data_IF_256141092114
#
_entry.id   IF_256141092114
#
_cell.length_a   1.000
_cell.length_b   1.000
_cell.length_c   1.000
_cell.angle_alpha   90.00
_cell.angle_beta   90.00
_cell.angle_gamma   90.00
#
_symmetry.space_group_name_H-M   'P 1'
#
loop_
_entity.id
_entity.type
_entity.pdbx_description
1 polymer ?
#
# COMPACT_ATOMS: atom_id res chain seq x y z
N UNK A 1 12.27 41.92 6.10
CA UNK A 1 13.16 41.36 6.23
C UNK A 1 13.07 40.17 5.00
N UNK A 2 14.23 40.26 4.60
CA UNK A 2 14.32 38.93 3.50
C UNK A 2 15.68 37.97 3.32
N UNK A 3 15.78 36.43 3.82
CA UNK A 3 16.68 36.26 4.58
C UNK A 3 16.34 34.45 4.09
N UNK A 4 17.74 33.82 4.09
CA UNK A 4 17.32 32.09 4.71
C UNK A 4 18.43 31.57 5.72
N UNK A 5 17.89 31.11 6.61
CA UNK A 5 18.32 30.49 7.55
C UNK A 5 18.36 28.96 7.62
N UNK A 6 19.69 28.40 7.80
CA UNK A 6 19.63 26.75 8.09
C UNK A 6 20.31 26.66 8.90
N UNK A 7 20.59 25.26 9.67
CA UNK A 7 21.05 24.95 10.99
C UNK A 7 22.29 25.83 11.18
N UNK A 8 23.31 26.10 10.40
CA UNK A 8 24.48 26.26 10.79
C UNK A 8 24.82 27.71 10.28
N UNK A 9 23.94 28.36 9.53
CA UNK A 9 24.10 29.83 8.86
C UNK A 9 22.95 30.37 8.69
N UNK A 10 23.09 31.80 8.68
CA UNK A 10 21.79 32.45 7.94
C UNK A 10 23.00 33.58 6.54
N UNK A 11 21.87 33.62 5.67
CA UNK A 11 22.19 34.73 4.73
C UNK A 11 20.94 36.33 4.00
N UNK A 12 21.75 37.08 4.42
CA UNK A 12 20.72 38.32 4.26
C UNK A 12 20.68 38.57 2.53
N UNK A 13 19.25 38.25 2.13
CA UNK A 13 19.11 38.44 0.71
C UNK A 13 18.61 40.31 0.21
N UNK A 14 19.00 40.97 1.14
CA UNK A 14 17.73 42.12 1.10
C UNK A 14 18.61 43.16 -0.16
N UNK A 15 20.09 42.29 -0.73
CA UNK A 15 20.60 43.34 -1.56
C UNK A 15 20.56 42.50 -3.01
N UNK A 16 20.49 41.30 -2.77
CA UNK A 16 20.04 39.95 -3.50
C UNK A 16 18.89 39.83 -4.27
N UNK A 17 18.77 40.19 -5.64
CA UNK A 17 17.88 40.16 -6.78
C UNK A 17 17.43 38.77 -7.11
N UNK A 18 16.23 38.47 -6.28
CA UNK A 18 15.85 36.66 -6.40
C UNK A 18 14.55 36.98 -7.08
N UNK A 19 14.06 36.30 -8.30
CA UNK A 19 12.86 36.38 -9.13
C UNK A 19 12.51 34.83 -8.51
N UNK A 20 11.24 35.05 -7.96
CA UNK A 20 10.51 33.58 -7.37
C UNK A 20 9.55 33.48 -8.33
N UNK A 21 8.81 31.94 -7.88
CA UNK A 21 7.58 31.63 -9.24
C UNK A 21 7.32 31.04 -7.76
N UNK A 22 5.79 31.94 -7.89
CA UNK A 22 4.60 30.82 -6.76
C UNK A 22 2.98 30.77 -7.53
N UNK A 23 3.19 29.64 -8.41
CA UNK A 23 1.77 29.28 -8.48
C UNK A 23 0.53 28.82 -7.35
N UNK A 24 -0.43 29.35 -7.73
CA UNK A 24 -1.81 29.22 -7.23
C UNK A 24 -2.36 28.02 -7.17
N UNK A 25 -2.17 27.17 -6.04
CA UNK A 25 -2.69 25.51 -6.05
C UNK A 25 -4.75 25.51 -6.21
N UNK A 26 -5.04 26.60 -5.78
CA UNK A 26 -6.39 26.54 -6.21
C UNK A 26 -6.55 26.23 -7.61
N UNK A 27 -6.73 26.41 -8.89
CA UNK A 27 -7.09 26.15 -10.04
C UNK A 27 -5.64 25.46 -10.60
N UNK A 28 -4.31 24.86 -10.25
CA UNK A 28 -3.85 23.68 -10.86
C UNK A 28 -4.12 22.06 -10.20
N UNK A 29 -3.91 21.33 -11.10
CA UNK A 29 -3.92 19.81 -10.29
C UNK A 29 -2.24 19.48 -9.61
N UNK A 30 -1.42 20.46 -9.66
CA UNK A 30 -0.35 20.45 -9.07
C UNK A 30 0.00 20.71 -8.10
N UNK A 31 0.42 20.29 -6.64
CA UNK A 31 0.92 20.77 -5.62
C UNK A 31 1.81 21.52 -5.60
N UNK A 32 2.38 22.70 -6.07
CA UNK A 32 3.07 23.47 -6.25
C UNK A 32 4.46 23.58 -5.52
N UNK A 33 5.41 23.40 -5.79
CA UNK A 33 6.80 24.12 -5.49
C UNK A 33 6.77 25.34 -5.55
N UNK A 34 6.78 26.31 -4.85
CA UNK A 34 7.49 27.70 -5.07
C UNK A 34 8.94 27.55 -5.48
N UNK A 35 9.74 28.32 -6.14
CA UNK A 35 11.07 28.10 -6.50
C UNK A 35 11.33 29.61 -6.68
N UNK A 36 12.66 29.50 -6.76
CA UNK A 36 13.91 30.99 -7.54
C UNK A 36 13.75 30.46 -8.82
N UNK A 37 14.03 31.48 -9.39
CA UNK A 37 15.25 31.37 -10.52
C UNK A 37 16.61 31.38 -9.85
N UNK A 38 17.28 30.85 -10.83
CA UNK A 38 19.34 31.13 -10.28
C UNK A 38 19.59 31.98 -10.18
N UNK A 39 19.90 32.39 -8.68
CA UNK A 39 20.40 33.80 -8.68
C UNK A 39 22.08 33.42 -8.24
N UNK A 40 22.44 34.90 -7.57
CA UNK A 40 24.07 34.89 -6.86
C UNK A 40 23.78 35.50 -5.96
N UNK A 41 24.93 35.11 -4.77
CA UNK A 41 25.30 35.51 -3.78
C UNK A 41 26.64 35.84 -4.01
N UNK A 42 27.00 37.17 -3.19
CA UNK A 42 28.69 37.49 -3.46
C UNK A 42 29.60 36.82 -3.03
N UNK A 43 30.66 36.55 -2.93
CA UNK A 43 31.56 35.56 -2.40
C UNK A 43 32.20 36.89 -1.20
N UNK A 44 31.38 37.28 -0.47
CA UNK A 44 32.03 37.89 0.85
C UNK A 44 32.64 36.91 2.06
N UNK A 45 33.39 36.98 2.60
CA UNK A 45 34.31 36.70 3.55
C UNK A 45 32.87 35.65 4.49
N UNK A 46 31.89 36.10 4.91
CA UNK A 46 30.61 35.20 5.60
C UNK A 46 30.56 34.72 4.72
N UNK A 47 29.56 34.64 3.32
CA UNK A 47 29.23 33.67 2.45
C UNK A 47 30.39 32.33 2.20
N UNK A 48 31.42 32.87 2.16
CA UNK A 48 32.59 31.73 2.03
C UNK A 48 32.55 31.20 3.71
N UNK A 49 32.81 31.51 4.49
CA UNK A 49 32.70 30.62 5.31
C UNK A 49 31.23 29.94 5.88
N UNK A 50 30.37 30.51 5.29
CA UNK A 50 28.85 29.42 5.05
C UNK A 50 29.20 28.65 4.66
N UNK A 51 29.76 28.24 3.19
CA UNK A 51 29.60 27.41 2.36
C UNK A 51 31.00 26.68 2.49
N UNK A 52 31.86 26.75 3.31
CA UNK A 52 33.45 26.72 3.59
C UNK A 52 33.71 25.34 3.02
N UNK A 53 33.13 23.82 3.09
CA UNK A 53 33.37 22.98 2.35
C UNK A 53 32.81 22.57 1.17
N UNK A 54 32.62 23.75 0.26
CA UNK A 54 31.97 23.26 -1.20
C UNK A 54 33.41 24.29 -1.42
N UNK A 55 33.63 24.76 -1.12
CA UNK A 55 34.72 25.91 -1.53
C UNK A 55 36.56 25.12 -1.23
N UNK A 56 36.38 24.39 -0.60
CA UNK A 56 37.76 23.17 -0.71
C UNK A 56 37.59 22.43 -1.67
N UNK A 57 38.59 22.75 -2.77
CA UNK A 57 38.54 21.97 -3.54
C UNK A 57 39.15 20.27 -2.92
N UNK A 58 39.51 20.28 -1.44
CA UNK A 58 40.07 19.10 -1.32
C UNK A 58 39.34 18.59 -0.56
N UNK A 59 38.03 18.65 -0.01
CA UNK A 59 36.60 18.42 0.53
C UNK A 59 36.51 17.37 0.02
N UNK A 60 36.49 16.11 0.51
CA UNK A 60 36.00 14.49 0.15
C UNK A 60 34.33 14.17 0.04
N UNK A 61 33.44 15.14 1.08
CA UNK A 61 32.12 15.15 0.95
C UNK A 61 31.84 16.42 0.72
N UNK A 62 30.80 16.72 -0.11
CA UNK A 62 30.24 18.24 -0.88
C UNK A 62 28.87 18.38 -0.39
N UNK A 63 28.59 19.16 0.00
CA UNK A 63 26.89 19.33 0.16
C UNK A 63 26.51 20.15 -0.15
N UNK A 64 25.64 20.03 -1.41
CA UNK A 64 25.22 21.03 -2.20
C UNK A 64 23.83 21.76 -2.20
N UNK A 65 23.18 20.81 -1.03
CA UNK A 65 22.00 20.74 -0.93
C UNK A 65 22.05 21.18 0.96
N UNK A 66 21.22 22.27 1.06
CA UNK A 66 21.22 22.63 2.62
C UNK A 66 19.42 22.43 3.16
N UNK A 67 18.79 22.33 3.86
CA UNK A 67 17.52 22.66 4.74
C UNK A 67 17.59 23.92 5.32
N UNK A 68 16.71 24.73 5.05
CA UNK A 68 16.50 26.06 5.02
C UNK A 68 14.99 26.54 5.71
N UNK A 69 14.96 27.62 6.34
CA UNK A 69 13.65 28.41 6.40
C UNK A 69 13.81 29.90 5.80
N UNK A 70 13.04 29.72 4.51
CA UNK A 70 13.20 31.12 3.65
C UNK A 70 12.10 32.54 4.61
N UNK A 71 12.73 33.32 4.71
CA UNK A 71 11.89 34.18 5.18
C UNK A 71 11.52 35.63 4.15
N UNK A 72 10.42 35.75 3.64
CA UNK A 72 10.41 37.02 3.28
C UNK A 72 9.01 37.86 3.77
N UNK A 73 9.25 39.15 4.63
CA UNK A 73 8.44 40.15 5.20
C UNK A 73 7.96 39.24 6.55
N UNK A 74 6.25 38.37 6.52
CA UNK A 74 6.02 37.92 7.28
C UNK A 74 6.16 36.36 7.09
N UNK A 75 6.55 35.92 6.14
CA UNK A 75 6.42 34.80 5.61
C UNK A 75 7.57 33.90 5.88
N UNK A 76 7.03 32.52 6.36
CA UNK A 76 8.53 31.59 7.13
C UNK A 76 8.04 30.68 6.04
N UNK A 77 8.41 30.17 5.30
CA UNK A 77 8.66 28.64 5.06
C UNK A 77 9.90 27.62 4.75
N UNK A 78 9.76 26.36 5.25
CA UNK A 78 10.59 25.04 4.86
C UNK A 78 10.76 25.08 3.30
N UNK A 79 12.39 25.07 3.28
CA UNK A 79 12.67 24.53 2.19
C UNK A 79 14.25 24.31 1.53
N UNK A 80 14.64 23.84 0.45
CA UNK A 80 16.29 23.96 0.04
C UNK A 80 16.67 24.67 -0.26
N UNK A 81 17.93 24.99 0.28
CA UNK A 81 18.80 25.93 -1.07
C UNK A 81 19.70 25.42 -1.78
N UNK A 82 19.85 25.09 -3.29
CA UNK A 82 20.54 24.23 -4.16
C UNK A 82 22.33 25.19 -4.20
N UNK A 83 22.72 24.60 -4.20
CA UNK A 83 24.13 25.77 -4.98
C UNK A 83 24.69 24.82 -5.77
N UNK A 84 24.62 25.50 -7.01
CA UNK A 84 24.75 24.76 -8.36
C UNK A 84 26.06 25.17 -9.00
N UNK A 85 26.70 26.08 -9.08
CA UNK A 85 28.43 26.21 -9.40
C UNK A 85 28.53 28.09 -8.36
N UNK A 86 30.02 27.66 -8.26
CA UNK A 86 30.64 28.57 -7.76
C UNK A 86 31.99 29.03 -8.80
N UNK A 87 32.13 30.20 -8.27
CA UNK A 87 33.67 31.11 -8.93
C UNK A 87 33.71 32.43 -8.65
N UNK A 88 33.19 33.49 -9.15
CA UNK A 88 33.37 34.97 -8.41
C UNK A 88 32.39 34.78 -8.06
N UNK A 89 31.00 34.40 -8.07
CA UNK A 89 30.05 34.33 -7.00
C UNK A 89 29.43 32.68 -6.98
N UNK A 90 28.79 33.23 -6.19
CA UNK A 90 28.19 31.50 -5.54
C UNK A 90 26.20 31.43 -6.11
N UNK A 91 26.41 30.71 -7.30
CA UNK A 91 24.89 30.45 -7.94
C UNK A 91 24.02 29.40 -6.85
N UNK A 92 22.93 29.93 -6.68
CA UNK A 92 22.42 28.77 -6.47
C UNK A 92 20.83 29.35 -6.60
N UNK A 93 20.18 28.11 -6.09
CA UNK A 93 18.92 27.78 -6.22
C UNK A 93 17.90 27.70 -4.75
N UNK A 94 16.70 28.86 -5.09
CA UNK A 94 15.97 28.20 -3.73
C UNK A 94 14.70 27.80 -4.10
N UNK A 95 14.66 26.21 -3.36
CA UNK A 95 13.18 26.04 -3.74
C UNK A 95 12.50 25.35 -2.00
N UNK A 96 11.26 26.19 -1.81
CA UNK A 96 10.54 26.30 -1.10
C UNK A 96 8.95 26.35 -0.49
N UNK A 97 8.46 25.68 0.42
CA UNK A 97 7.05 25.23 0.66
C UNK A 97 7.24 23.97 0.56
N UNK A 98 6.45 23.43 -0.20
CA UNK A 98 5.84 21.77 -0.07
C UNK A 98 6.22 21.15 -1.36
N UNK A 99 7.22 20.69 -1.85
CA UNK A 99 7.91 19.72 -2.67
C UNK A 99 6.76 18.56 -2.94
N UNK A 100 6.73 17.55 -1.77
CA UNK A 100 5.48 16.59 -2.20
C UNK A 100 5.10 16.76 -0.69
N UNK A 101 3.52 16.18 -0.75
CA UNK A 101 2.79 16.03 0.30
C UNK A 101 2.88 14.39 0.87
N UNK A 102 3.18 14.40 2.19
CA UNK A 102 3.90 13.00 2.90
C UNK A 102 2.73 12.23 2.43
N UNK A 103 3.08 10.85 2.31
CA UNK A 103 2.06 9.70 1.53
C UNK A 103 1.27 9.78 0.34
N UNK A 104 1.81 10.89 -0.72
CA UNK A 104 1.10 11.22 -1.58
C UNK A 104 1.56 10.06 -2.85
N UNK A 105 2.67 9.53 -2.72
CA UNK A 105 2.97 8.57 -3.44
C UNK A 105 2.84 6.90 -3.10
N UNK A 106 2.37 6.83 -1.68
CA UNK A 106 2.03 5.75 -0.95
C UNK A 106 0.75 5.23 -1.38
N UNK A 107 0.68 3.95 -2.20
CA UNK A 107 -0.82 3.10 -2.86
C UNK A 107 -1.76 3.07 -1.41
N UNK A 108 -3.18 3.46 -1.63
CA UNK A 108 -3.99 2.98 -0.48
C UNK A 108 -3.69 1.90 -0.15
N UNK A 109 -3.49 0.74 -0.08
CA UNK A 109 -3.06 -0.37 0.53
C UNK A 109 -1.93 -0.70 1.06
N UNK A 110 -0.84 0.58 1.34
CA UNK A 110 0.05 0.93 1.94
C UNK A 110 -0.19 1.77 3.16
N UNK A 111 -1.34 1.98 3.07
CA UNK A 111 -1.72 2.36 4.37
C UNK A 111 -2.22 1.93 5.61
N UNK A 112 -1.76 2.66 6.72
CA UNK A 112 -2.18 1.70 7.57
C UNK A 112 -3.43 1.81 8.05
N UNK A 113 -4.62 1.41 7.33
CA UNK A 113 -5.83 1.24 7.49
C UNK A 113 -6.19 0.50 8.40
N UNK A 114 -7.73 0.13 9.11
CA UNK A 114 -8.10 -0.80 10.04
C UNK A 114 -8.20 -2.10 9.75
N UNK A 115 -7.46 -2.69 10.55
CA UNK A 115 -7.28 -4.08 10.41
C UNK A 115 -8.43 -4.89 11.99
N UNK A 116 -9.01 -6.12 12.03
CA UNK A 116 -9.52 -6.24 13.37
C UNK A 116 -9.62 -7.95 13.14
N UNK A 117 -10.17 -9.12 14.16
CA UNK A 117 -10.65 -10.17 13.68
C UNK A 117 -12.15 -10.15 14.53
N UNK A 118 -13.00 -10.34 14.01
CA UNK A 118 -14.37 -10.41 14.57
C UNK A 118 -14.47 -11.89 15.25
N UNK A 119 -15.57 -11.96 16.12
CA UNK A 119 -16.00 -13.35 16.23
C UNK A 119 -17.02 -13.93 15.06
N UNK A 120 -18.17 -13.07 15.12
CA UNK A 120 -18.81 -13.09 14.00
C UNK A 120 -19.12 -11.76 13.14
N UNK A 121 -18.55 -12.14 11.57
CA UNK A 121 -18.92 -10.78 10.64
C UNK A 121 -19.98 -10.25 10.70
N UNK A 122 -21.04 -11.31 10.41
CA UNK A 122 -22.92 -10.34 10.77
C UNK A 122 -23.08 -9.58 11.70
N UNK A 123 -22.95 -10.19 12.52
CA UNK A 123 -23.27 -9.86 14.12
C UNK A 123 -22.77 -8.68 14.14
N UNK A 124 -21.56 -8.81 14.01
CA UNK A 124 -20.49 -6.98 13.94
C UNK A 124 -20.75 -5.79 13.14
N UNK A 125 -21.17 -6.35 11.96
CA UNK A 125 -22.11 -5.17 10.97
C UNK A 125 -23.47 -4.87 11.12
N UNK A 126 -24.00 -5.55 11.71
CA UNK A 126 -25.35 -4.82 13.08
C UNK A 126 -24.84 -4.37 13.53
N UNK A 127 -23.81 -4.65 14.26
CA UNK A 127 -23.43 -2.99 15.03
C UNK A 127 -23.41 -1.69 14.27
N UNK A 128 -22.82 -1.80 13.57
CA UNK A 128 -22.15 -0.53 12.55
C UNK A 128 -22.62 0.24 11.06
N UNK A 129 -23.96 -0.73 11.25
CA UNK A 129 -24.69 -1.02 9.49
C UNK A 129 -25.25 0.75 9.75
N UNK A 130 -25.56 1.47 10.86
CA UNK A 130 -26.44 2.67 11.07
C UNK A 130 -25.30 3.93 11.19
N UNK A 131 -24.37 3.21 11.58
CA UNK A 131 -23.05 4.48 11.74
C UNK A 131 -22.30 5.25 10.49
N UNK A 132 -21.83 6.07 10.88
CA UNK A 132 -20.97 6.46 9.28
C UNK A 132 -20.09 7.29 10.14
N UNK A 133 -19.12 7.83 9.42
CA UNK A 133 -17.78 8.56 9.66
C UNK A 133 -18.03 9.86 10.85
N UNK A 134 -17.95 9.77 11.77
CA UNK A 134 -16.26 9.59 12.54
C UNK A 134 -16.79 8.19 13.38
N UNK A 135 -17.69 8.00 14.07
CA UNK A 135 -18.47 6.89 14.86
C UNK A 135 -17.37 5.47 13.93
N UNK A 136 -17.40 5.34 12.77
CA UNK A 136 -16.94 3.60 12.88
C UNK A 136 -16.41 4.29 11.08
N UNK A 137 -15.28 3.34 11.00
CA UNK A 137 -14.11 3.38 9.62
C UNK A 137 -14.72 3.25 8.56
N UNK A 138 -15.81 2.66 8.57
CA UNK A 138 -15.88 1.66 7.75
C UNK A 138 -17.39 0.88 7.61
N UNK A 139 -18.10 0.53 6.93
CA UNK A 139 -19.65 -0.08 6.37
C UNK A 139 -19.62 -1.06 5.62
N UNK A 140 -21.13 -1.88 5.90
CA UNK A 140 -21.36 -2.96 5.00
C UNK A 140 -22.70 -2.66 4.16
N UNK A 141 -22.67 -1.43 3.04
CA UNK A 141 -24.09 -1.12 2.05
C UNK A 141 -24.04 -2.31 1.61
N UNK A 142 -24.89 -2.51 0.76
CA UNK A 142 -25.89 -4.03 -0.23
C UNK A 142 -24.83 -3.22 -1.48
N UNK A 143 -24.59 -4.13 -2.16
CA UNK A 143 -23.80 -4.13 -3.62
C UNK A 143 -24.11 -4.97 -4.28
N UNK A 144 -25.10 -4.31 -5.55
CA UNK A 144 -24.92 -5.57 -6.53
C UNK A 144 -23.85 -5.79 -7.54
N UNK A 145 -23.37 -7.16 -8.24
CA UNK A 145 -22.25 -7.80 -8.74
C UNK A 145 -22.59 -8.62 -9.74
N UNK A 146 -21.95 -8.71 -10.21
CA UNK A 146 -22.46 -9.54 -11.69
C UNK A 146 -20.80 -11.28 -11.36
N UNK A 147 -19.97 -10.96 -10.16
CA UNK A 147 -18.63 -11.46 -10.17
C UNK A 147 -18.68 -13.31 -9.97
N UNK A 148 -19.90 -13.42 -9.62
CA UNK A 148 -19.76 -15.19 -9.05
C UNK A 148 -20.71 -15.75 -9.89
N UNK A 149 -20.54 -16.91 -10.78
CA UNK A 149 -21.42 -17.80 -11.60
C UNK A 149 -22.10 -18.57 -10.62
N UNK A 150 -23.64 -18.25 -10.76
CA UNK A 150 -24.48 -18.88 -10.07
C UNK A 150 -24.43 -20.53 -10.29
N UNK A 151 -24.22 -21.06 -11.52
CA UNK A 151 -24.06 -22.25 -11.92
C UNK A 151 -23.43 -23.27 -11.33
N UNK A 152 -22.33 -22.55 -10.75
CA UNK A 152 -21.15 -23.46 -9.61
C UNK A 152 -22.10 -24.08 -8.57
N UNK A 153 -22.11 -25.05 -8.16
CA UNK A 153 -23.28 -25.48 -7.26
C UNK A 153 -22.77 -24.70 -5.82
N UNK A 154 -21.94 -24.10 -5.74
CA UNK A 154 -21.28 -23.71 -4.07
C UNK A 154 -22.23 -21.90 -4.05
N UNK A 155 -22.22 -21.59 -5.08
CA UNK A 155 -22.82 -20.71 -5.54
C UNK A 155 -24.32 -20.52 -5.65
N UNK A 156 -25.23 -21.41 -5.81
CA UNK A 156 -26.41 -21.57 -6.58
C UNK A 156 -27.69 -20.75 -5.74
N UNK A 157 -27.42 -20.38 -4.73
CA UNK A 157 -27.97 -19.12 -3.65
C UNK A 157 -27.80 -18.08 -3.88
N UNK A 158 -26.81 -17.48 -3.95
CA UNK A 158 -26.14 -16.54 -4.60
C UNK A 158 -26.79 -15.38 -5.25
N UNK A 159 -27.24 -14.33 -4.59
CA UNK A 159 -28.47 -13.09 -5.00
C UNK A 159 -27.80 -11.88 -5.70
N UNK A 160 -26.65 -12.48 -6.01
CA UNK A 160 -25.48 -11.08 -6.56
C UNK A 160 -25.10 -9.98 -5.96
N UNK A 161 -25.67 -10.26 -4.86
CA UNK A 161 -25.73 -8.96 -3.39
C UNK A 161 -24.49 -9.27 -2.74
N UNK A 162 -23.58 -8.39 -2.32
CA UNK A 162 -22.93 -8.35 -1.57
C UNK A 162 -23.41 -7.38 0.04
N UNK A 163 -22.83 -7.52 0.95
CA UNK A 163 -23.49 -7.62 2.65
C UNK A 163 -25.28 -7.61 2.22
N UNK A 164 -25.51 -8.63 1.83
CA UNK A 164 -27.19 -8.80 1.49
C UNK A 164 -27.83 -8.85 3.27
N UNK A 165 -28.37 -8.02 2.81
CA UNK A 165 -29.06 -7.44 4.45
C UNK A 165 -30.99 -7.58 3.87
N UNK A 166 -31.60 -8.65 4.41
CA UNK A 166 -32.73 -8.62 4.54
C UNK A 166 -33.65 -8.76 5.97
N UNK A 167 -35.08 -8.39 6.31
CA UNK A 167 -35.99 -8.60 7.10
C UNK A 167 -34.65 -8.01 8.67
N UNK A 168 -34.00 -7.43 8.22
CA UNK A 168 -33.38 -6.85 9.82
C UNK A 168 -31.94 -7.66 9.88
N UNK A 169 -31.45 -8.89 9.00
CA UNK A 169 -30.30 -9.50 9.21
C UNK A 169 -29.53 -9.76 7.99
N UNK A 170 -28.16 -9.70 8.08
CA UNK A 170 -27.59 -10.28 6.89
C UNK A 170 -28.06 -11.98 6.70
N UNK A 171 -28.12 -11.21 5.51
CA UNK A 171 -28.14 -13.72 5.00
C UNK A 171 -27.32 -14.33 5.44
N UNK A 172 -26.60 -15.66 5.75
CA UNK A 172 -25.65 -16.24 6.70
C UNK A 172 -25.56 -17.38 5.22
N UNK A 173 -23.97 -17.72 4.97
CA UNK A 173 -23.83 -18.87 4.59
C UNK A 173 -24.37 -20.28 5.06
N UNK A 174 -24.40 -21.07 4.62
CA UNK A 174 -24.52 -22.44 5.12
C UNK A 174 -24.52 -23.62 4.87
N UNK A 175 -24.25 -24.98 5.51
CA UNK A 175 -23.86 -26.44 4.82
C UNK A 175 -25.15 -27.15 4.82
N UNK A 176 -25.56 -27.48 3.68
CA UNK A 176 -26.61 -28.47 3.23
C UNK A 176 -26.09 -29.71 2.90
N UNK A 177 -26.14 -30.51 3.67
CA UNK A 177 -25.63 -31.86 2.80
C UNK A 177 -24.55 -32.05 2.53
N UNK A 178 -23.43 -31.82 3.16
CA UNK A 178 -22.24 -31.44 3.04
C UNK A 178 -21.94 -30.38 1.93
N UNK A 179 -22.67 -29.95 0.94
CA UNK A 179 -22.64 -28.95 0.33
C UNK A 179 -22.44 -27.50 0.78
N UNK A 180 -21.62 -26.59 0.17
CA UNK A 180 -21.09 -25.69 0.87
C UNK A 180 -22.06 -24.47 -0.20
N UNK A 181 -23.21 -23.61 0.69
CA UNK A 181 -24.07 -22.57 0.17
C UNK A 181 -23.25 -21.28 0.44
N UNK A 182 -22.74 -20.46 -0.67
CA UNK A 182 -22.35 -19.29 -0.25
C UNK A 182 -23.53 -18.11 -1.38
N UNK A 183 -24.79 -17.63 0.10
CA UNK A 183 -25.61 -17.22 0.09
C UNK A 183 -25.16 -15.07 -0.01
N UNK A 184 -23.92 -15.19 0.25
CA UNK A 184 -23.72 -13.67 0.92
C UNK A 184 -22.18 -13.46 0.56
N UNK A 185 -21.18 -12.79 0.71
CA UNK A 185 -20.59 -11.72 0.46
C UNK A 185 -20.01 -10.68 1.74
N UNK A 186 -19.55 -11.02 3.27
CA UNK A 186 -19.49 -9.79 3.80
C UNK A 186 -18.28 -8.86 3.25
N UNK A 187 -18.30 -7.45 2.50
CA UNK A 187 -17.42 -6.72 2.33
C UNK A 187 -17.39 -5.62 2.99
N UNK A 188 -16.28 -5.33 3.58
CA UNK A 188 -16.29 -4.27 4.64
C UNK A 188 -15.53 -3.12 3.34
N UNK A 189 -16.49 -1.86 3.20
CA UNK A 189 -16.04 -0.40 2.56
C UNK A 189 -15.50 0.66 3.51
N UNK A 190 -14.35 1.09 3.46
CA UNK A 190 -14.29 1.89 3.91
C UNK A 190 -14.68 3.47 3.37
N UNK A 191 -14.56 4.36 4.69
CA UNK A 191 -15.29 5.64 4.59
C UNK A 191 -14.03 6.47 3.40
N UNK A 192 -14.38 7.16 2.91
CA UNK A 192 -13.66 8.24 2.16
C UNK A 192 -12.59 8.96 3.20
N UNK A 193 -13.18 9.64 4.27
CA UNK A 193 -13.02 10.01 5.14
C UNK A 193 -12.05 9.76 6.35
N UNK A 194 -12.40 8.08 6.93
CA UNK A 194 -11.13 7.45 7.30
C UNK A 194 -9.97 7.50 6.08
N UNK A 195 -9.92 7.34 5.13
CA UNK A 195 -8.95 6.77 3.75
C UNK A 195 -7.73 8.42 4.22
N UNK A 196 -8.78 9.16 3.92
CA UNK A 196 -8.20 10.86 4.09
C UNK A 196 -7.21 10.92 5.33
N UNK A 197 -7.77 10.77 6.07
CA UNK A 197 -7.47 11.45 7.87
C UNK A 197 -6.53 10.30 8.02
N UNK A 198 -6.51 9.26 7.33
CA UNK A 198 -5.88 8.10 8.03
C UNK A 198 -4.51 7.98 7.26
N UNK A 199 -4.03 8.69 5.72
CA UNK A 199 -2.98 8.53 5.34
C UNK A 199 -2.82 10.38 5.50
N UNK A 200 -3.01 11.17 5.87
CA UNK A 200 -2.47 12.71 6.84
C UNK A 200 -1.91 11.99 8.02
N UNK A 201 -2.89 11.41 8.38
CA UNK A 201 -2.00 11.32 10.11
C UNK A 201 -0.48 10.04 10.30
N UNK A 202 -1.11 9.08 9.51
CA UNK A 202 0.45 8.35 8.92
C UNK A 202 1.62 9.38 9.01
N UNK A 203 1.19 10.49 7.96
CA UNK A 203 2.61 11.38 7.49
C UNK A 203 2.99 12.20 9.39
N UNK A 204 1.84 12.29 10.12
CA UNK A 204 2.30 13.29 11.51
C UNK A 204 1.65 14.49 10.81
N UNK A 205 0.72 14.42 10.24
CA UNK A 205 -0.33 15.39 9.71
C UNK A 205 -1.19 15.57 10.17
N UNK A 206 -2.24 16.31 10.94
CA UNK A 206 -3.38 16.73 10.84
C UNK A 206 -4.36 17.20 9.86
N UNK A 207 -5.62 16.60 9.48
CA UNK A 207 -6.38 17.04 8.69
C UNK A 207 -7.28 18.17 9.33
N UNK A 208 -7.83 19.43 8.91
CA UNK A 208 -8.52 20.57 8.88
C UNK A 208 -9.46 20.78 8.01
N UNK A 209 -9.82 22.01 8.02
CA UNK A 209 -10.86 23.06 7.38
C UNK A 209 -12.85 22.13 6.99
N UNK A 210 -12.93 22.89 5.99
CA UNK A 210 -14.22 22.96 5.27
C UNK A 210 -14.45 21.18 4.92
N UNK A 211 -13.72 20.37 4.68
CA UNK A 211 -13.94 19.23 4.38
C UNK A 211 -14.52 18.58 5.63
N UNK A 212 -14.04 18.39 6.18
CA UNK A 212 -14.27 18.13 8.03
C UNK A 212 -16.41 18.40 8.21
N UNK A 213 -16.93 19.02 7.63
CA UNK A 213 -18.06 19.75 7.49
C UNK A 213 -19.26 18.98 6.32
N UNK A 214 -18.10 18.63 5.45
CA UNK A 214 -19.30 17.48 4.21
C UNK A 214 -20.03 16.99 4.94
N UNK A 215 -21.14 16.26 4.93
CA UNK A 215 -22.31 15.50 5.19
C UNK A 215 -21.92 14.80 4.44
N UNK A 216 -22.41 15.03 3.10
CA UNK A 216 -22.27 13.87 1.86
C UNK A 216 -21.14 13.15 1.97
N UNK A 217 -19.83 13.80 1.89
CA UNK A 217 -18.49 12.58 2.15
C UNK A 217 -18.19 12.38 3.30
N UNK A 218 -18.80 12.17 4.46
CA UNK A 218 -18.88 11.31 5.84
C UNK A 218 -19.47 10.25 5.38
N UNK A 219 -20.27 10.20 4.50
CA UNK A 219 -21.20 8.89 4.21
C UNK A 219 -20.38 8.36 3.03
N UNK A 220 -19.96 8.70 2.22
CA UNK A 220 -19.44 8.21 1.36
C UNK A 220 -18.37 6.85 1.26
N UNK A 221 -18.20 5.87 1.32
CA UNK A 221 -17.75 4.84 0.80
C UNK A 221 -16.99 4.58 0.11
N UNK A 222 -15.99 4.41 -0.35
CA UNK A 222 -14.79 3.51 -0.90
C UNK A 222 -15.07 2.36 -1.40
N UNK A 223 -15.71 2.38 -2.90
CA UNK A 223 -15.82 0.71 -3.63
C UNK A 223 -15.03 0.52 -4.38
N UNK A 224 -14.49 -0.50 -4.14
CA UNK A 224 -13.24 -0.67 -5.44
C UNK A 224 -13.46 -2.62 -5.88
N UNK A 225 -13.25 -2.89 -7.28
CA UNK A 225 -13.44 -4.01 -7.81
C UNK A 225 -12.54 -4.78 -7.48
N UNK A 226 -12.58 -5.26 -6.08
CA UNK A 226 -11.46 -6.30 -5.60
C UNK A 226 -12.03 -7.60 -5.14
N UNK A 227 -10.64 -8.51 -5.55
CA UNK A 227 -11.11 -9.94 -4.55
C UNK A 227 -10.69 -9.73 -3.29
N UNK A 228 -11.79 -9.06 -2.43
CA UNK A 228 -11.18 -9.17 -0.99
C UNK A 228 -11.87 -10.70 -0.65
N UNK A 229 -12.36 -11.03 -0.77
CA UNK A 229 -12.96 -13.06 -0.76
C UNK A 229 -11.96 -13.67 -1.50
N UNK A 230 -11.26 -13.27 -2.44
CA UNK A 230 -10.68 -13.73 -3.15
C UNK A 230 -9.22 -14.05 -2.18
N UNK A 231 -9.62 -15.27 -1.81
CA UNK A 231 -8.04 -15.57 -0.93
C UNK A 231 -7.05 -15.80 -1.06
N UNK A 232 -5.81 -15.38 -0.85
CA UNK A 232 -4.84 -15.46 -1.74
C UNK A 232 -5.06 -17.19 -2.11
N UNK A 233 -5.61 -17.40 -3.79
CA UNK A 233 -5.47 -18.39 -4.37
C UNK A 233 -4.11 -19.13 -4.42
N UNK A 234 -2.72 -18.45 -4.19
CA UNK A 234 -1.78 -18.98 -3.91
C UNK A 234 -0.98 -18.20 -3.38
N UNK A 235 -0.53 -18.37 -1.97
CA UNK A 235 0.99 -17.75 -1.58
C UNK A 235 1.66 -18.47 -2.71
N UNK A 236 2.77 -17.16 -3.19
CA UNK A 236 3.51 -17.44 -3.95
C UNK A 236 5.14 -17.81 -3.47
N UNK A 237 4.83 -19.02 -3.32
CA UNK A 237 6.07 -19.79 -2.68
C UNK A 237 5.97 -21.32 -4.07
N UNK A 238 6.36 -20.41 -5.21
CA UNK A 238 6.48 -21.01 -6.87
C UNK A 238 7.86 -21.86 -6.34
N UNK A 239 8.70 -21.82 -5.68
CA UNK A 239 9.73 -22.86 -5.06
C UNK A 239 10.32 -23.16 -4.07
N UNK A 240 9.70 -23.90 -2.84
CA UNK A 240 10.32 -23.91 -1.88
C UNK A 240 11.74 -24.89 -2.61
N UNK A 241 13.08 -24.37 -1.92
CA UNK A 241 14.34 -25.01 -2.20
C UNK A 241 14.54 -25.78 -1.25
N UNK A 242 14.13 -26.98 -1.08
CA UNK A 242 14.88 -27.98 -0.35
C UNK A 242 15.73 -28.73 0.38
N UNK A 243 16.17 -27.95 1.39
CA UNK A 243 17.86 -28.23 1.72
C UNK A 243 18.36 -26.97 2.44
N UNK A 244 17.64 -25.86 2.51
CA UNK A 244 18.62 -24.84 2.98
C UNK A 244 19.23 -24.75 4.42
N UNK A 245 18.67 -25.62 5.36
CA UNK A 245 19.88 -25.44 6.67
C UNK A 245 19.49 -27.15 6.47
N UNK A 246 20.96 -27.37 6.93
CA UNK A 246 20.93 -28.92 7.14
C UNK A 246 21.11 -29.06 8.43
N UNK A 247 20.16 -30.00 9.48
CA UNK A 247 19.57 -30.35 10.48
C UNK A 247 20.63 -31.46 10.84
N UNK A 248 20.76 -32.33 10.26
CA UNK A 248 21.53 -34.12 10.65
C UNK A 248 22.00 -34.31 9.49
N UNK A 249 23.09 -34.98 9.77
CA UNK A 249 24.17 -36.11 8.95
C UNK A 249 24.67 -37.37 9.34
N UNK A 250 24.01 -38.32 8.69
CA UNK A 250 25.00 -39.65 9.02
C UNK A 250 25.29 -40.19 7.23
N UNK A 251 26.39 -40.41 7.34
CA UNK A 251 26.72 -41.07 6.28
C UNK A 251 27.02 -40.58 5.08
N UNK A 252 25.86 -41.09 3.87
CA UNK A 252 25.53 -40.21 2.47
C UNK A 252 24.48 -39.86 2.78
N UNK A 253 24.03 -39.69 4.09
CA UNK A 253 22.50 -39.18 4.01
C UNK A 253 22.49 -37.38 4.48
N UNK A 254 22.01 -36.43 4.02
CA UNK A 254 21.66 -35.07 5.16
C UNK A 254 20.19 -35.04 5.20
N UNK A 255 19.62 -34.43 6.13
CA UNK A 255 18.11 -33.96 6.41
C UNK A 255 18.50 -32.19 6.85
N UNK A 256 17.69 -31.93 5.69
CA UNK A 256 17.26 -30.76 5.65
C UNK A 256 16.33 -29.86 5.92
N UNK A 257 15.77 -28.40 6.22
CA UNK A 257 14.67 -28.40 6.74
C UNK A 257 14.70 -26.80 6.50
N UNK A 258 13.61 -26.82 5.84
CA UNK A 258 13.26 -25.42 5.49
C UNK A 258 11.66 -24.61 6.74
N UNK A 259 11.62 -23.55 6.48
CA UNK A 259 10.37 -23.49 7.36
C UNK A 259 9.28 -22.00 6.31
N UNK A 260 8.55 -22.52 6.10
CA UNK A 260 7.17 -21.94 5.37
C UNK A 260 6.10 -20.72 6.46
N UNK A 261 6.68 -19.81 6.21
CA UNK A 261 5.80 -18.71 6.78
C UNK A 261 4.54 -18.42 6.43
N UNK A 262 3.12 -18.87 7.18
CA UNK A 262 1.91 -18.33 6.41
C UNK A 262 1.19 -17.24 6.83
N UNK A 263 1.02 -16.21 5.68
CA UNK A 263 0.54 -14.81 6.23
C UNK A 263 -0.54 -14.82 6.62
N UNK A 264 -1.53 -16.10 6.99
CA UNK A 264 -2.65 -15.73 8.07
C UNK A 264 -3.06 -16.77 8.66
N UNK A 265 -4.20 -16.61 9.67
CA UNK A 265 -4.70 -17.51 9.98
C UNK A 265 -5.80 -18.49 9.14
N UNK A 266 -6.17 -19.67 9.40
CA UNK A 266 -7.51 -19.93 8.13
C UNK A 266 -7.13 -21.58 7.81
N UNK A 267 -7.82 -22.13 6.75
CA UNK A 267 -7.29 -23.51 6.64
C UNK A 267 -6.60 -23.34 4.91
N UNK A 268 -5.36 -24.56 5.07
CA UNK A 268 -4.30 -24.08 4.20
C UNK A 268 -4.68 -25.51 3.66
N UNK A 269 -4.89 -25.46 1.82
CA UNK A 269 -4.29 -27.01 1.02
C UNK A 269 -2.91 -26.44 0.78
N UNK A 270 -2.08 -27.46 0.96
CA UNK A 270 -0.90 -27.65 0.27
C UNK A 270 -0.61 -28.78 -1.23
N UNK A 271 -0.19 -27.99 -2.30
CA UNK A 271 -0.14 -28.77 -3.23
C UNK A 271 1.05 -28.55 -4.38
N UNK A 272 1.26 -29.38 -5.08
CA UNK A 272 2.55 -29.34 -6.04
C UNK A 272 2.98 -30.96 -5.45
N UNK A 273 4.31 -30.74 -6.46
CA UNK A 273 5.29 -31.96 -6.58
C UNK A 273 6.67 -31.77 -5.77
N UNK A 274 6.65 -32.38 -4.94
CA UNK A 274 8.65 -32.19 -4.56
C UNK A 274 9.32 -33.72 -4.86
N UNK A 275 10.70 -32.89 -5.56
CA UNK A 275 11.69 -33.38 -6.41
C UNK A 275 12.93 -33.79 -4.98
N UNK A 276 12.97 -35.35 -4.93
CA UNK A 276 14.14 -35.40 -4.12
C UNK A 276 15.38 -36.44 -4.21
N UNK A 277 16.60 -36.11 -4.52
CA UNK A 277 17.44 -37.25 -4.87
C UNK A 277 17.72 -38.41 -3.93
N UNK A 278 17.87 -39.48 -4.61
CA UNK A 278 17.84 -40.88 -3.79
C UNK A 278 18.62 -41.69 -4.30
N UNK A 279 19.09 -42.72 -3.61
CA UNK A 279 20.32 -44.33 -4.20
C UNK A 279 19.94 -45.58 -3.31
N UNK A 280 20.15 -46.31 -4.37
CA UNK A 280 20.01 -47.46 -3.92
C UNK A 280 19.98 -47.68 -2.65
N UNK A 281 19.11 -48.67 -2.17
CA UNK A 281 18.85 -48.78 -0.50
C UNK A 281 19.05 -47.88 0.39
N UNK A 282 18.81 -46.40 -0.35
CA UNK A 282 19.03 -45.25 0.79
C UNK A 282 17.40 -45.07 0.95
N UNK A 283 16.73 -44.79 2.04
CA UNK A 283 14.73 -43.74 2.20
C UNK A 283 15.37 -42.48 2.51
N UNK A 284 14.78 -42.35 1.24
CA UNK A 284 14.58 -40.67 0.63
C UNK A 284 13.08 -40.25 1.21
N UNK A 285 13.05 -39.76 2.06
CA UNK A 285 11.33 -39.16 2.68
C UNK A 285 11.34 -37.26 2.28
N UNK A 286 10.40 -37.03 2.34
CA UNK A 286 10.05 -35.39 2.21
C UNK A 286 8.67 -35.90 3.61
N UNK A 287 8.48 -35.11 4.60
CA UNK A 287 7.73 -34.19 5.42
C UNK A 287 7.23 -33.03 5.66
N UNK A 288 6.02 -32.97 5.92
CA UNK A 288 5.51 -31.39 6.52
C UNK A 288 5.31 -31.58 7.71
N UNK A 289 4.87 -30.29 8.49
CA UNK A 289 5.12 -30.65 9.75
C UNK A 289 4.27 -29.16 10.56
N UNK A 290 3.12 -29.22 10.51
CA UNK A 290 3.03 -27.59 11.59
C UNK A 290 2.73 -28.14 12.79
N UNK A 291 3.40 -27.43 13.74
CA UNK A 291 3.88 -26.86 15.23
C UNK A 291 4.07 -28.41 15.81
N UNK A 292 5.10 -28.97 15.15
CA UNK A 292 5.52 -30.66 15.48
C UNK A 292 4.84 -31.31 15.20
N UNK A 293 3.49 -31.36 14.25
CA UNK A 293 2.44 -32.15 14.41
C UNK A 293 2.70 -32.50 12.47
N UNK A 294 2.64 -33.67 12.67
CA UNK A 294 3.13 -34.36 11.01
C UNK A 294 1.77 -34.10 10.32
N UNK A 295 1.72 -33.43 9.26
CA UNK A 295 0.95 -33.27 8.38
C UNK A 295 0.77 -34.46 7.07
N UNK A 296 2.09 -34.37 6.58
CA UNK A 296 2.10 -34.99 5.47
C UNK A 296 3.81 -35.92 5.44
N UNK A 297 3.43 -37.00 4.93
CA UNK A 297 5.41 -37.97 4.65
C UNK A 297 5.34 -38.86 3.44
N UNK A 298 5.78 -38.97 2.47
CA UNK A 298 5.98 -39.36 1.60
C UNK A 298 7.44 -39.78 1.82
N UNK A 299 7.44 -41.65 1.91
CA UNK A 299 8.97 -42.37 1.92
C UNK A 299 9.37 -43.11 0.38
N UNK A 300 10.01 -43.16 -0.11
CA UNK A 300 10.49 -44.50 -1.49
C UNK A 300 11.94 -44.67 -0.79
N UNK A 301 11.83 -46.02 -1.05
CA UNK A 301 13.17 -46.87 -0.84
C UNK A 301 13.24 -48.12 -2.72
N UNK A 302 14.40 -47.37 -2.97
CA UNK A 302 14.94 -48.34 -4.39
C UNK A 302 15.58 -49.46 -3.86
N UNK A 303 15.39 -50.50 -4.67
CA UNK A 303 15.91 -51.51 -4.67
C UNK A 303 17.16 -52.39 -5.92
N UNK A 304 16.71 -51.74 -6.54
CA UNK A 304 17.66 -52.32 -7.95
C UNK A 304 18.70 -50.99 -8.62
N UNK A 305 19.15 -50.19 -8.68
CA UNK A 305 20.37 -49.53 -9.30
C UNK A 305 21.20 -48.27 -8.25
N UNK A 306 22.24 -48.32 -8.20
CA UNK A 306 23.61 -48.07 -8.02
C UNK A 306 23.55 -46.51 -8.33
N UNK A 307 23.23 -45.93 -9.63
CA UNK A 307 22.79 -45.19 -9.84
C UNK A 307 21.71 -44.18 -8.83
N UNK A 308 21.93 -42.87 -8.14
CA UNK A 308 21.11 -41.83 -7.92
C UNK A 308 20.14 -41.55 -8.83
N UNK A 309 18.90 -41.17 -7.84
CA UNK A 309 17.64 -41.37 -8.66
C UNK A 309 16.87 -40.07 -8.30
N UNK A 310 16.54 -39.21 -9.05
CA UNK A 310 15.50 -38.23 -8.52
C UNK A 310 13.81 -38.59 -8.32
N UNK A 311 13.34 -38.93 -7.22
CA UNK A 311 11.95 -39.21 -6.71
C UNK A 311 11.68 -37.68 -6.53
N UNK A 312 9.90 -38.13 -7.15
CA UNK A 312 8.94 -36.84 -7.54
C UNK A 312 7.68 -37.76 -6.50
N UNK A 313 7.46 -36.86 -5.19
CA UNK A 313 6.28 -36.94 -4.80
C UNK A 313 5.41 -35.84 -4.74
N UNK A 314 4.04 -36.78 -4.83
CA UNK A 314 2.40 -35.81 -4.89
C UNK A 314 2.15 -35.34 -3.75
N UNK A 315 2.39 -34.44 -3.29
CA UNK A 315 1.85 -33.31 -2.22
C UNK A 315 0.66 -33.01 -2.35
N UNK A 316 -0.53 -32.96 -1.73
CA UNK A 316 -1.76 -32.98 -1.80
C UNK A 316 -2.52 -33.50 -0.62
N UNK A 317 -2.93 -32.13 0.27
CA UNK A 317 -2.98 -32.41 1.52
C UNK A 317 -4.09 -30.78 2.30
N UNK A 318 -5.00 -31.33 3.33
CA UNK A 318 -5.38 -30.08 3.73
C UNK A 318 -5.02 -29.81 5.27
N UNK A 319 -4.93 -28.41 5.66
CA UNK A 319 -5.07 -28.42 7.42
C UNK A 319 -5.36 -26.82 7.44
N UNK A 320 -5.71 -27.17 8.95
CA UNK A 320 -6.00 -25.86 9.67
C UNK A 320 -5.05 -24.98 10.43
N UNK A 321 -4.95 -24.11 10.51
CA UNK A 321 -4.13 -23.21 11.65
C UNK A 321 -4.65 -23.26 13.08
N UNK A 322 -3.85 -22.92 13.65
CA UNK A 322 -4.40 -22.50 15.29
C UNK A 322 -4.59 -21.12 15.85
N UNK A 323 -5.89 -20.46 15.87
CA UNK A 323 -6.16 -19.85 16.32
C UNK A 323 -6.09 -18.64 17.36
N UNK A 324 -4.09 -18.58 17.94
CA UNK A 324 -3.73 -18.51 19.09
C UNK A 324 -2.89 -17.09 19.03
N UNK A 325 -3.10 -16.20 18.00
CA UNK A 325 -2.57 -15.06 17.97
C UNK A 325 -0.73 -15.05 17.51
N UNK A 326 -0.51 -16.46 17.75
CA UNK A 326 1.12 -16.57 17.30
C UNK A 326 1.47 -17.07 15.86
N UNK A 327 2.67 -16.56 15.29
CA UNK A 327 2.57 -16.87 13.65
C UNK A 327 3.11 -18.20 13.58
N UNK A 328 1.96 -18.50 12.27
CA UNK A 328 2.04 -19.99 12.09
C UNK A 328 3.69 -20.39 10.67
N UNK A 329 3.98 -21.02 11.09
CA UNK A 329 4.86 -21.57 9.94
C UNK A 329 4.65 -23.70 9.77
N UNK A 330 5.22 -23.56 8.56
CA UNK A 330 5.24 -24.66 7.99
C UNK A 330 6.40 -25.14 7.77
N UNK A 331 7.08 -26.70 9.04
CA UNK A 331 7.82 -26.63 8.14
C UNK A 331 8.31 -27.93 7.69
N UNK A 332 9.80 -28.00 6.61
CA UNK A 332 9.44 -29.24 5.43
C UNK A 332 10.56 -29.74 6.10
N UNK A 333 11.05 -30.93 6.24
CA UNK A 333 11.67 -31.84 6.11
C UNK A 333 12.26 -33.27 5.22
N UNK A 334 13.36 -33.16 4.45
CA UNK A 334 13.60 -33.60 3.41
C UNK A 334 14.63 -34.60 3.71
N UNK A 335 14.89 -35.95 3.33
CA UNK A 335 16.01 -36.71 3.63
C UNK A 335 16.45 -37.27 2.36
N UNK A 336 17.98 -36.15 2.28
CA UNK A 336 18.35 -36.51 0.83
C UNK A 336 19.63 -37.15 0.73
N UNK A 337 19.98 -38.31 -0.77
CA UNK A 337 21.38 -38.86 -0.73
C UNK A 337 22.30 -37.09 -0.76
N UNK A 338 23.32 -37.48 -0.49
CA UNK A 338 24.59 -36.93 -0.63
C UNK A 338 25.39 -37.65 -1.85
N UNK A 339 26.14 -36.67 -3.08
CA UNK A 339 27.12 -37.39 -4.11
C UNK A 339 27.96 -37.39 -3.19
N UNK A 340 29.01 -38.39 -4.05
CA UNK A 340 29.84 -38.86 -3.33
C UNK A 340 31.41 -38.09 -3.40
N UNK A 341 31.07 -36.07 -4.23
CA UNK A 341 31.82 -35.05 -4.06
C UNK A 341 31.78 -34.53 -2.86
N UNK A 342 30.71 -34.75 -2.23
CA UNK A 342 30.42 -33.98 -0.82
C UNK A 342 28.81 -32.92 -1.35
N UNK A 343 29.04 -32.86 -2.47
CA UNK A 343 28.15 -31.39 -2.94
C UNK A 343 26.65 -32.30 -2.90
N UNK A 344 25.81 -31.42 -2.87
CA UNK A 344 24.29 -31.65 -2.53
C UNK A 344 23.60 -31.24 -3.91
N UNK A 345 23.16 -32.61 -4.47
CA UNK A 345 22.68 -31.96 -5.68
C UNK A 345 21.57 -30.98 -5.44
N UNK A 346 21.85 -29.92 -6.61
CA UNK A 346 20.93 -29.13 -6.11
C UNK A 346 20.06 -29.22 -6.98
N UNK A 347 19.00 -29.35 -5.99
CA UNK A 347 17.15 -29.85 -6.28
C UNK A 347 16.38 -28.77 -6.19
N UNK A 348 16.67 -28.14 -7.53
CA UNK A 348 15.98 -26.76 -7.75
C UNK A 348 14.48 -26.68 -8.27
N UNK A 349 14.07 -27.85 -8.21
CA UNK A 349 12.26 -27.61 -8.79
C UNK A 349 11.43 -28.62 -7.72
N UNK A 350 11.26 -28.35 -6.70
CA UNK A 350 10.23 -28.87 -5.78
C UNK A 350 9.35 -27.55 -5.94
N UNK A 351 7.85 -27.97 -6.42
CA UNK A 351 6.80 -26.93 -6.76
C UNK A 351 5.76 -27.51 -5.92
N UNK A 352 5.67 -26.47 -4.70
CA UNK A 352 4.83 -26.74 -3.72
C UNK A 352 4.22 -25.53 -3.68
N UNK A 353 3.02 -25.41 -3.98
CA UNK A 353 1.84 -24.07 -3.80
C UNK A 353 1.14 -24.10 -2.87
N UNK A 354 0.97 -23.07 -1.90
CA UNK A 354 0.15 -23.29 -0.64
C UNK A 354 -1.25 -22.26 -1.17
N UNK A 355 -2.48 -23.19 -0.61
CA UNK A 355 -3.97 -22.07 -1.15
C UNK A 355 -4.25 -21.89 0.31
N UNK A 356 -4.27 -21.09 0.46
CA UNK A 356 -5.53 -20.47 1.90
C UNK A 356 -6.66 -21.01 1.31
N UNK A 357 -7.34 -22.21 2.44
CA UNK A 357 -8.65 -22.45 2.24
C UNK A 357 -9.69 -21.61 1.80
N UNK A 358 -9.77 -20.45 1.58
CA UNK A 358 -10.84 -19.74 0.71
C UNK A 358 -11.47 -19.79 -0.42
N UNK A 359 -10.35 -20.13 -0.85
CA UNK A 359 -10.35 -20.57 -2.79
C UNK A 359 -10.16 -21.97 -3.19
N UNK A 360 -9.99 -23.01 -2.50
CA UNK A 360 -9.99 -24.39 -2.63
C UNK A 360 -11.41 -24.88 -2.44
N UNK A 361 -12.19 -25.64 -3.83
CA UNK A 361 -13.45 -26.33 -3.60
C UNK A 361 -13.53 -27.39 -2.03
N UNK A 362 -13.77 -26.78 -0.70
CA UNK A 362 -13.35 -27.79 0.13
C UNK A 362 -14.60 -27.52 0.43
N UNK A 363 -15.64 -28.49 1.46
CA UNK A 363 -17.14 -27.97 1.69
C UNK A 363 -16.73 -26.96 3.04
N UNK A 364 -16.68 -25.60 2.39
CA UNK A 364 -16.59 -24.84 3.71
C UNK A 364 -16.94 -23.52 3.49
N UNK A 365 -17.69 -23.33 4.35
CA UNK A 365 -19.12 -21.48 4.29
C UNK A 365 -17.72 -20.95 3.95
N UNK A 366 -17.73 -19.71 3.44
CA UNK A 366 -16.98 -18.71 2.91
C UNK A 366 -17.54 -17.70 4.23
N UNK A 367 -16.23 -17.95 5.30
CA UNK A 367 -17.03 -16.21 6.27
C UNK A 367 -15.73 -16.18 6.39
N UNK A 368 -15.45 -14.90 6.66
CA UNK A 368 -14.26 -14.39 6.43
C UNK A 368 -14.49 -13.41 8.00
N UNK A 369 -14.05 -13.87 8.93
CA UNK A 369 -14.51 -12.79 10.40
C UNK A 369 -13.77 -11.74 10.46
N UNK A 370 -12.32 -12.11 9.58
CA UNK A 370 -11.24 -10.74 9.36
C UNK A 370 -11.50 -9.88 8.79
N UNK A 371 -12.05 -8.19 9.06
CA UNK A 371 -11.64 -7.24 8.31
C UNK A 371 -10.21 -6.49 8.12
N UNK A 372 -9.84 -6.65 6.81
CA UNK A 372 -9.03 -6.04 6.42
C UNK A 372 -9.12 -4.87 5.16
N UNK A 373 -9.26 -3.74 6.13
CA UNK A 373 -9.39 -2.31 5.05
C UNK A 373 -7.97 -2.38 3.79
N UNK A 374 -7.31 -2.72 3.86
CA UNK A 374 -6.10 -2.72 2.79
C UNK A 374 -6.66 -3.17 1.59
N UNK A 375 -7.67 -4.76 1.92
CA UNK A 375 -7.51 -5.06 1.13
C UNK A 375 -9.23 -4.78 0.00
N UNK A 376 -9.67 -3.73 0.18
CA UNK A 376 -10.56 -3.29 -0.04
C UNK A 376 -10.54 -2.40 -0.85
N UNK A 377 -9.32 -1.83 -0.67
CA UNK A 377 -8.92 -0.40 -1.56
C UNK A 377 -8.41 -0.21 -3.26
N UNK A 378 -8.76 0.88 -3.67
CA UNK A 378 -8.15 0.45 -5.49
C UNK A 378 -6.71 0.89 -5.37
N UNK A 379 -6.14 0.62 -6.70
CA UNK A 379 -4.50 0.14 -6.67
C UNK A 379 -4.36 1.27 -6.81
N UNK A 380 -4.48 2.83 -6.39
CA UNK A 380 -3.91 4.26 -6.61
C UNK A 380 -3.85 4.88 -5.89
N UNK A 381 -2.43 5.76 -6.23
CA UNK A 381 -1.68 6.07 -4.44
C UNK A 381 -2.64 6.93 -4.04
N UNK A 382 -1.87 7.75 -2.95
CA UNK A 382 -3.12 8.48 -1.88
C UNK A 382 -3.11 9.83 -2.44
N UNK A 383 -2.20 10.51 -3.09
CA UNK A 383 -1.99 11.37 -3.75
C UNK A 383 -3.47 11.83 -5.06
N UNK A 384 -3.62 10.30 -5.53
CA UNK A 384 -4.75 10.27 -6.66
C UNK A 384 -6.04 10.66 -5.91
N UNK A 385 -5.93 9.72 -4.94
CA UNK A 385 -7.15 9.88 -3.89
C UNK A 385 -7.45 11.41 -3.15
N UNK A 386 -6.82 12.12 -3.13
CA UNK A 386 -6.92 13.42 -2.18
C UNK A 386 -7.46 14.44 -2.98
N UNK A 387 -6.69 14.51 -4.62
CA UNK A 387 -6.78 15.25 -5.34
C UNK A 387 -8.09 14.76 -6.10
N UNK A 388 -9.02 13.57 -6.27
CA UNK A 388 -10.34 12.88 -6.72
C UNK A 388 -10.86 13.63 -5.86
N UNK A 389 -11.02 13.54 -4.62
CA UNK A 389 -11.85 14.44 -3.74
C UNK A 389 -11.89 16.23 -3.96
N UNK A 390 -10.52 16.74 -3.75
CA UNK A 390 -10.51 17.80 -4.19
C UNK A 390 -10.84 17.97 -5.20
N UNK A 391 -10.87 17.88 -6.34
CA UNK A 391 -11.55 18.05 -7.35
C UNK A 391 -13.19 17.66 -7.46
N UNK A 392 -13.85 16.85 -6.75
CA UNK A 392 -15.03 16.75 -6.67
C UNK A 392 -15.58 17.66 -6.03
N UNK A 393 -15.29 17.55 -4.81
CA UNK A 393 -15.92 19.04 -3.54
C UNK A 393 -15.11 20.53 -4.13
N UNK A 394 -14.43 20.81 -5.02
CA UNK A 394 -13.85 22.00 -5.48
C UNK A 394 -13.19 22.95 -3.87
N UNK A 395 -12.38 21.74 -3.41
CA UNK A 395 -11.86 22.21 -2.42
C UNK A 395 -10.04 22.92 -2.54
N UNK A 396 -9.47 23.78 -1.95
CA UNK A 396 -8.10 23.93 -2.31
C UNK A 396 -7.26 23.32 -0.93
N UNK A 397 -6.00 22.76 -0.99
CA UNK A 397 -5.14 21.91 0.09
C UNK A 397 -4.04 23.10 0.41
N UNK A 398 -3.72 23.00 1.56
CA UNK A 398 -2.55 24.04 2.17
C UNK A 398 -2.29 23.38 3.25
N UNK A 399 -0.60 23.61 3.43
CA UNK A 399 -0.46 23.00 4.57
C UNK A 399 -0.01 24.43 5.50
N UNK A 400 0.01 23.96 6.62
CA UNK A 400 0.53 25.24 7.87
C UNK A 400 0.80 24.15 9.01
N UNK A 401 2.33 24.21 8.96
CA UNK A 401 2.71 23.35 9.73
C UNK A 401 2.65 22.31 9.75
N UNK A 402 2.11 21.86 10.56
CA UNK A 402 1.74 20.06 11.11
C UNK A 402 0.08 19.73 10.58
N UNK A 403 -0.80 20.88 10.51
CA UNK A 403 -2.04 21.03 9.99
C UNK A 403 -2.04 21.09 8.53
N UNK A 404 -3.37 19.84 7.69
CA UNK A 404 -3.32 20.52 6.09
C UNK A 404 -4.98 20.79 6.08
N UNK A 405 -4.95 21.71 5.71
CA UNK A 405 -6.37 22.17 5.30
C UNK A 405 -7.09 21.90 4.35
N UNK A 406 -8.42 21.75 3.80
CA UNK A 406 -8.85 21.41 2.77
C UNK A 406 -10.27 22.11 2.81
N UNK A 407 -10.34 23.27 2.57
CA UNK A 407 -11.12 24.40 2.33
C UNK A 407 -12.24 24.67 0.95
N UNK A 408 -13.21 25.28 0.77
CA UNK A 408 -13.98 25.87 -0.30
C UNK A 408 -13.34 26.82 -1.10
N UNK A 409 -12.64 26.19 -2.42
CA UNK A 409 -12.21 27.70 -3.29
C UNK A 409 -12.88 29.06 -2.67
N UNK A 410 -14.15 28.61 -2.62
CA UNK A 410 -15.44 30.05 -2.85
C UNK A 410 -15.39 30.68 -1.85
N UNK A 411 -14.73 29.80 -0.68
CA UNK A 411 -14.57 30.27 0.87
C UNK A 411 -13.05 31.07 1.05
N UNK A 412 -12.55 31.42 0.12
CA UNK A 412 -11.55 31.59 -0.10
C UNK A 412 -11.21 33.00 -0.59
N UNK A 413 -12.16 33.30 -1.86
CA UNK A 413 -12.47 33.61 -2.77
C UNK A 413 -12.84 35.24 -1.91
N UNK A 414 -12.02 36.34 -1.89
CA UNK A 414 -12.67 37.39 -1.21
C UNK A 414 -12.58 38.75 -2.41
N UNK A 415 -13.44 39.08 -2.36
CA UNK A 415 -13.71 39.84 -3.51
C UNK A 415 -13.85 41.51 -2.57
N UNK A 416 -14.16 41.64 -1.71
CA UNK A 416 -14.24 42.86 -0.52
C UNK A 416 -12.20 43.51 -0.62
N UNK A 417 -11.69 42.62 -0.69
CA UNK A 417 -10.30 43.01 -0.26
C UNK A 417 -9.35 43.16 -1.45
N UNK A 418 -10.19 42.13 -2.75
CA UNK A 418 -9.60 42.69 -4.43
C UNK A 418 -8.81 43.76 -4.63
N UNK A 419 -7.91 43.74 -5.32
CA UNK A 419 -6.98 45.11 -5.47
C UNK A 419 -7.33 45.07 -6.93
N UNK A 420 -7.44 46.54 -7.27
CA UNK A 420 -8.09 46.78 -8.34
C UNK A 420 -6.80 47.20 -9.61
N UNK A 421 -6.82 46.17 -10.58
CA UNK A 421 -5.40 46.46 -11.45
C UNK A 421 -6.04 46.79 -12.76
N UNK A 422 -7.19 47.67 -12.60
CA UNK A 422 -7.82 48.12 -14.46
C UNK A 422 -6.78 49.20 -14.68
N UNK A 423 -5.86 50.03 -13.76
CA UNK A 423 -5.07 51.01 -14.12
C UNK A 423 -4.05 50.17 -14.55
N UNK A 424 -3.61 49.00 -14.65
CA UNK A 424 -2.47 48.83 -15.34
C UNK A 424 -2.91 47.32 -16.34
N UNK A 425 -4.22 47.48 -16.96
CA UNK A 425 -4.54 46.84 -17.83
C UNK A 425 -3.69 47.15 -19.36
N UNK A 426 -3.11 46.27 -19.61
CA UNK A 426 -2.74 46.11 -21.42
C UNK A 426 -4.13 45.85 -21.77
N UNK A 427 -3.95 45.57 -23.07
CA UNK A 427 -5.17 45.63 -23.99
C UNK A 427 -5.04 43.87 -23.73
N UNK A 428 -5.93 43.07 -23.50
CA UNK A 428 -6.04 41.67 -23.48
C UNK A 428 -5.77 40.85 -24.69
N UNK A 429 -4.83 40.25 -24.57
CA UNK A 429 -4.66 38.92 -25.97
C UNK A 429 -5.79 37.99 -25.81
N UNK A 430 -6.45 37.95 -26.90
CA UNK A 430 -7.47 37.10 -27.00
C UNK A 430 -7.13 35.58 -27.32
N UNK A 431 -6.91 34.89 -26.48
CA UNK A 431 -6.69 33.21 -27.67
C UNK A 431 -7.67 32.39 -27.37
N UNK A 432 -8.37 32.39 -28.46
CA UNK A 432 -9.26 31.77 -28.97
C UNK A 432 -8.77 29.78 -28.98
N UNK A 433 -9.47 29.62 -27.83
CA UNK A 433 -9.31 28.22 -27.73
C UNK A 433 -10.42 27.16 -28.48
N UNK A 434 -10.23 26.41 -28.94
CA UNK A 434 -11.59 25.48 -29.36
C UNK A 434 -12.33 25.47 -28.40
N UNK A 435 -13.58 25.20 -28.02
CA UNK A 435 -14.17 25.09 -26.77
C UNK A 435 -14.06 24.17 -26.08
N UNK A 436 -13.86 23.77 -24.72
CA UNK A 436 -13.05 22.94 -24.08
C UNK A 436 -14.72 22.06 -23.62
N UNK A 437 -15.44 20.90 -24.27
CA UNK A 437 -16.83 20.57 -23.46
C UNK A 437 -15.69 19.34 -22.20
N UNK A 438 -15.71 19.40 -21.15
CA UNK A 438 -16.45 18.40 -19.96
C UNK A 438 -17.64 17.28 -20.29
N UNK A 439 -16.93 15.82 -20.11
CA UNK A 439 -17.87 15.10 -20.38
C UNK A 439 -17.62 14.54 -18.98
N UNK A 440 -18.51 14.87 -17.96
CA UNK A 440 -18.67 13.86 -16.50
C UNK A 440 -19.13 12.21 -17.03
N UNK A 441 -18.19 11.73 -16.75
CA UNK A 441 -18.65 10.11 -17.23
C UNK A 441 -18.23 9.57 -15.30
N UNK A 442 -19.02 8.74 -14.78
CA UNK A 442 -18.17 8.19 -14.26
C UNK A 442 -18.12 6.50 -14.79
N UNK A 443 -16.73 5.80 -14.62
CA UNK A 443 -16.32 5.00 -15.51
C UNK A 443 -17.10 3.69 -14.84
N UNK A 444 -17.47 3.76 -14.61
CA UNK A 444 -18.27 2.11 -14.55
C UNK A 444 -19.26 2.20 -14.62
N UNK A 445 -20.16 3.12 -14.92
CA UNK A 445 -21.59 2.76 -15.79
C UNK A 445 -21.45 1.97 -17.25
N UNK A 446 -21.30 1.22 -16.78
CA UNK A 446 -21.99 0.00 -17.65
C UNK A 446 -22.73 0.36 -18.29
N UNK A 447 -22.84 -0.46 -19.68
CA UNK A 447 -23.65 0.20 -20.43
C UNK A 447 -25.03 -1.33 -19.96
#
# INVERSE_FOLDING_TARGET
>A
MHKIIAEKFEIDLSTVDITTTDENSMFLDKYTTKYSFPFSLELTNENQRNFQDLLDHCSKEITTEFDIIYVFGNIKEAGILRVDTFNETINCELQYGIEEFPNFNKKLNELELQKLTTTNVYEHAKTIIDKTWPEVNYNYPQIITDRYDTTQSTWTYFEKIFNNYKNGDFVTNEVVSDTQNNRNLMLPLPYKMHILTQGFAQAGYTLKGDVLTIETLKKEVLYADCDYNKILDQIDINTVILGTDRISSSGNKADYQTFVTLPSKGRYRVLGTAYIYGRWKELSAVAIQYRGRRLFIATKRERRHHSGYLYSYNVDFTFDTINDGQPDQLEIISSQFKKDDGQILDINTSSLFFYNSLGVAIPNIIQNNDVDLNRVVPDVTFGKFVTSIKNTYNLDLRLEGKDIYMDFVNSKINYEDAIDLSEFETFPERTYNKGISFLLKYQDANN
#
